data_IF_887538037986
#
_entry.id   IF_887538037986
#
_cell.length_a   1.000
_cell.length_b   1.000
_cell.length_c   1.000
_cell.angle_alpha   90.00
_cell.angle_beta   90.00
_cell.angle_gamma   90.00
#
_symmetry.space_group_name_H-M   'P 1'
#
loop_
_entity.id
_entity.type
_entity.pdbx_description
1 polymer ?
#
# COMPACT_ATOMS: atom_id res chain seq x y z
N UNK A 1 -8.53 -59.17 -55.34
CA UNK A 1 -7.83 -59.71 -54.12
C UNK A 1 -7.55 -58.65 -52.86
N UNK A 2 -8.68 -58.55 -52.17
CA UNK A 2 -9.23 -57.48 -50.99
C UNK A 2 -7.93 -57.22 -50.05
N UNK A 3 -7.56 -56.72 -49.56
CA UNK A 3 -6.69 -56.26 -48.24
C UNK A 3 -7.91 -55.62 -46.77
N UNK A 4 -7.50 -56.44 -45.86
CA UNK A 4 -8.30 -55.88 -44.60
C UNK A 4 -7.61 -55.14 -43.80
N UNK A 5 -8.46 -53.83 -43.29
CA UNK A 5 -7.99 -53.15 -42.52
C UNK A 5 -7.91 -53.85 -41.28
N UNK A 6 -7.11 -53.71 -40.32
CA UNK A 6 -6.86 -53.73 -38.96
C UNK A 6 -7.29 -52.50 -38.11
N UNK A 7 -8.71 -52.49 -37.40
CA UNK A 7 -8.94 -51.63 -36.37
C UNK A 7 -8.11 -51.98 -34.97
N UNK A 8 -7.47 -51.29 -34.52
CA UNK A 8 -7.17 -51.77 -33.11
C UNK A 8 -7.92 -50.83 -32.55
N UNK A 9 -9.05 -50.88 -31.38
CA UNK A 9 -9.01 -50.32 -30.26
C UNK A 9 -8.52 -50.41 -29.24
N UNK A 10 -8.56 -49.33 -28.86
CA UNK A 10 -7.24 -49.13 -27.35
C UNK A 10 -8.55 -48.91 -26.17
N UNK A 11 -8.46 -50.06 -25.41
CA UNK A 11 -9.38 -50.28 -24.43
C UNK A 11 -8.57 -49.46 -23.58
N UNK A 12 -9.25 -48.16 -23.34
CA UNK A 12 -8.70 -47.31 -21.84
C UNK A 12 -9.18 -48.00 -20.80
N UNK A 13 -8.29 -48.24 -19.93
CA UNK A 13 -8.78 -48.71 -18.49
C UNK A 13 -9.85 -48.04 -17.06
N UNK A 14 -10.68 -48.29 -16.94
CA UNK A 14 -11.91 -47.81 -16.01
C UNK A 14 -10.97 -47.24 -14.90
N UNK A 15 -9.45 -47.34 -14.43
CA UNK A 15 -9.22 -47.44 -12.94
C UNK A 15 -8.45 -46.08 -13.68
N UNK A 16 -8.00 -45.60 -14.35
CA UNK A 16 -7.32 -43.86 -15.16
C UNK A 16 -8.34 -43.06 -14.89
N UNK A 17 -9.76 -43.54 -14.84
CA UNK A 17 -10.31 -41.82 -15.09
C UNK A 17 -10.92 -41.85 -13.96
N UNK A 18 -10.78 -42.60 -12.93
CA UNK A 18 -11.53 -42.39 -11.28
C UNK A 18 -10.19 -42.12 -10.63
N UNK A 19 -8.98 -41.59 -11.00
CA UNK A 19 -7.56 -40.82 -10.61
C UNK A 19 -7.79 -39.35 -10.83
N UNK A 20 -8.22 -39.18 -11.81
CA UNK A 20 -8.38 -37.95 -12.49
C UNK A 20 -9.64 -37.49 -11.81
N UNK A 21 -10.60 -37.73 -11.80
CA UNK A 21 -11.64 -37.30 -11.29
C UNK A 21 -11.68 -36.67 -9.54
N UNK A 22 -10.78 -37.74 -8.90
CA UNK A 22 -10.03 -37.02 -7.49
C UNK A 22 -9.57 -36.02 -7.00
N UNK A 23 -8.54 -35.31 -8.50
CA UNK A 23 -7.68 -34.39 -7.68
C UNK A 23 -8.52 -32.84 -7.99
N UNK A 24 -9.62 -32.81 -8.54
CA UNK A 24 -10.39 -31.27 -8.91
C UNK A 24 -11.34 -30.52 -7.95
N UNK A 25 -11.18 -31.82 -6.70
CA UNK A 25 -12.56 -30.69 -5.60
C UNK A 25 -11.63 -30.26 -4.63
N UNK A 26 -10.09 -30.13 -4.40
CA UNK A 26 -9.56 -29.24 -3.80
C UNK A 26 -10.50 -28.01 -3.47
N UNK A 27 -11.64 -27.28 -2.55
CA UNK A 27 -12.45 -26.11 -2.62
C UNK A 27 -11.40 -24.99 -1.91
N UNK A 28 -10.77 -24.41 -3.20
CA UNK A 28 -10.04 -23.13 -3.16
C UNK A 28 -10.38 -22.25 -1.62
N UNK A 29 -9.58 -22.57 -0.56
CA UNK A 29 -9.84 -21.80 0.72
C UNK A 29 -10.30 -20.38 0.39
N UNK A 30 -11.42 -19.58 1.00
CA UNK A 30 -12.24 -18.71 0.58
C UNK A 30 -11.20 -17.31 0.66
N UNK A 31 -10.40 -17.22 1.47
CA UNK A 31 -9.49 -16.14 2.07
C UNK A 31 -8.37 -16.42 1.13
N UNK A 32 -7.86 -17.41 0.48
CA UNK A 32 -7.22 -17.29 -0.61
C UNK A 32 -6.28 -16.02 -1.05
N UNK A 33 -7.47 -15.61 -1.93
CA UNK A 33 -7.15 -13.75 -2.46
C UNK A 33 -7.91 -13.14 -1.79
N UNK A 34 -8.10 -12.94 -0.53
CA UNK A 34 -8.41 -11.65 0.06
C UNK A 34 -7.46 -10.39 0.57
N UNK A 35 -6.35 -11.29 1.06
CA UNK A 35 -4.63 -10.22 0.54
C UNK A 35 -4.07 -10.53 -0.88
N UNK A 36 -3.43 -9.59 -1.51
CA UNK A 36 -3.00 -9.57 -2.63
C UNK A 36 -1.78 -9.04 -2.60
N UNK A 37 -0.71 -9.32 -2.65
CA UNK A 37 0.66 -8.76 -2.93
C UNK A 37 1.61 -8.06 -3.83
N UNK A 38 1.72 -7.60 -4.28
CA UNK A 38 2.74 -7.03 -5.06
C UNK A 38 4.20 -6.29 -4.90
N UNK A 39 4.93 -6.65 -5.56
CA UNK A 39 6.34 -6.38 -5.14
C UNK A 39 7.38 -6.38 -6.43
N UNK A 40 8.11 -5.68 -6.56
CA UNK A 40 9.43 -5.45 -7.43
C UNK A 40 10.56 -5.95 -6.78
N UNK A 41 10.55 -6.72 -5.48
CA UNK A 41 11.87 -7.03 -5.01
C UNK A 41 13.24 -6.38 -5.58
N UNK A 42 13.12 -5.34 -5.73
CA UNK A 42 14.09 -4.62 -5.83
C UNK A 42 14.80 -4.55 -7.41
N UNK A 43 14.62 -5.23 -7.94
CA UNK A 43 14.70 -5.81 -9.20
C UNK A 43 14.54 -4.64 -10.59
N UNK A 44 12.86 -5.39 -11.41
CA UNK A 44 12.61 -4.94 -12.64
C UNK A 44 10.89 -4.70 -12.20
N UNK A 45 10.58 -3.84 -13.28
CA UNK A 45 9.02 -3.18 -13.24
C UNK A 45 8.33 -4.72 -14.16
N UNK A 46 8.73 -5.45 -15.14
CA UNK A 46 8.24 -6.33 -15.79
C UNK A 46 7.71 -7.57 -14.53
N UNK A 47 8.46 -7.84 -13.54
CA UNK A 47 7.95 -8.37 -12.68
C UNK A 47 6.78 -8.07 -12.08
N UNK A 48 6.87 -7.07 -12.00
CA UNK A 48 5.88 -5.94 -11.16
C UNK A 48 4.32 -6.54 -11.93
N UNK A 49 4.35 -6.18 -13.92
CA UNK A 49 3.65 -6.46 -15.15
C UNK A 49 3.03 -7.74 -14.96
N UNK A 50 4.19 -8.53 -14.46
CA UNK A 50 3.46 -9.97 -14.80
C UNK A 50 2.52 -10.51 -13.71
N UNK A 51 2.74 -9.91 -12.47
CA UNK A 51 2.11 -10.23 -11.25
C UNK A 51 0.80 -9.53 -11.34
N UNK A 52 0.72 -8.17 -11.87
CA UNK A 52 -0.72 -7.78 -12.08
C UNK A 52 -1.63 -8.26 -13.08
N UNK A 53 -0.77 -8.34 -14.39
CA UNK A 53 -1.24 -9.33 -15.33
C UNK A 53 -1.76 -10.89 -14.79
N UNK A 54 -1.68 -11.42 -14.13
CA UNK A 54 -1.82 -12.96 -13.69
C UNK A 54 -2.97 -12.90 -12.44
N UNK A 55 -2.88 -11.26 -11.86
CA UNK A 55 -4.39 -10.79 -10.60
C UNK A 55 -5.34 -10.36 -11.64
N UNK A 56 -4.93 -9.27 -12.74
CA UNK A 56 -6.02 -9.13 -13.49
C UNK A 56 -6.81 -10.08 -13.86
N UNK A 57 -5.81 -11.61 -14.87
CA UNK A 57 -6.72 -12.34 -15.57
C UNK A 57 -7.50 -13.88 -14.84
N UNK A 58 -7.21 -13.18 -13.52
CA UNK A 58 -8.12 -14.03 -12.19
C UNK A 58 -9.42 -13.43 -11.97
N UNK A 59 -10.53 -13.46 -12.11
CA UNK A 59 -11.97 -13.22 -11.82
C UNK A 59 -12.09 -13.16 -10.21
N UNK A 60 -11.71 -14.83 -10.33
CA UNK A 60 -12.40 -14.97 -8.72
C UNK A 60 -11.32 -14.08 -7.60
N UNK A 61 -9.81 -14.02 -7.59
CA UNK A 61 -9.20 -12.28 -6.92
C UNK A 61 -9.70 -11.19 -7.22
N UNK A 62 -10.09 -11.06 -8.09
CA UNK A 62 -10.83 -9.52 -8.30
C UNK A 62 -12.11 -9.15 -7.75
N UNK A 63 -12.65 -10.11 -7.52
CA UNK A 63 -14.08 -10.39 -6.50
C UNK A 63 -13.82 -10.56 -5.17
N UNK A 64 -12.61 -11.21 -4.93
CA UNK A 64 -12.43 -11.41 -3.14
C UNK A 64 -11.66 -10.13 -2.55
N UNK A 65 -11.21 -9.97 -3.37
CA UNK A 65 -10.00 -9.07 -2.71
C UNK A 65 -10.22 -8.40 -1.66
N UNK A 66 -10.36 -7.96 -0.42
CA UNK A 66 -10.02 -6.93 0.23
C UNK A 66 -9.22 -5.89 0.91
N UNK A 67 -7.50 -6.61 0.73
CA UNK A 67 -6.78 -5.95 0.86
C UNK A 67 -5.72 -6.31 0.05
N UNK A 68 -4.74 -4.76 -0.55
CA UNK A 68 -4.31 -4.92 -1.63
C UNK A 68 -2.80 -4.20 -0.64
N UNK A 69 -1.28 -4.67 -1.22
CA UNK A 69 -0.45 -4.47 -0.67
C UNK A 69 1.06 -4.40 -1.81
N UNK A 70 1.61 -3.12 -2.12
CA UNK A 70 2.20 -2.66 -2.69
C UNK A 70 3.40 -2.78 -1.99
N UNK A 71 4.83 -3.21 -2.24
CA UNK A 71 5.69 -3.17 -1.81
C UNK A 71 6.95 -3.04 -3.01
N UNK A 72 7.07 -2.21 -3.28
CA UNK A 72 7.47 -1.48 -4.02
C UNK A 72 8.71 -0.74 -3.71
N UNK A 73 10.41 -1.11 -3.52
CA UNK A 73 11.18 -0.03 -3.57
C UNK A 73 11.64 0.54 -5.05
N UNK A 74 10.88 1.90 -4.99
CA UNK A 74 10.76 2.98 -5.76
C UNK A 74 12.34 3.83 -5.86
N UNK A 75 13.35 3.13 -4.75
CA UNK A 75 14.73 3.77 -4.56
C UNK A 75 15.65 2.96 -5.37
N UNK A 76 15.65 1.61 -5.87
CA UNK A 76 16.04 0.52 -6.86
C UNK A 76 15.69 0.73 -7.86
N UNK A 77 14.71 1.41 -8.41
CA UNK A 77 13.63 1.26 -9.58
C UNK A 77 13.81 2.30 -10.29
N UNK A 78 13.86 2.55 -11.46
CA UNK A 78 13.08 3.39 -12.44
C UNK A 78 11.77 3.95 -11.61
N UNK A 79 11.08 5.74 -12.08
CA UNK A 79 9.89 5.33 -12.22
C UNK A 79 9.06 4.24 -13.13
N UNK A 80 8.00 3.76 -12.20
CA UNK A 80 7.03 2.86 -12.95
C UNK A 80 7.14 3.48 -14.41
N UNK A 81 6.89 2.13 -16.14
CA UNK A 81 6.68 2.60 -16.81
C UNK A 81 4.71 3.19 -17.11
N UNK A 82 4.41 3.79 -17.77
CA UNK A 82 3.06 4.14 -18.21
C UNK A 82 2.14 2.82 -18.01
N UNK A 83 2.33 1.60 -19.31
CA UNK A 83 1.92 0.86 -18.73
C UNK A 83 1.68 -0.06 -17.76
N UNK A 84 2.30 -0.20 -16.94
CA UNK A 84 2.76 -0.56 -15.57
C UNK A 84 1.67 0.12 -14.39
N UNK A 85 1.56 1.51 -14.89
CA UNK A 85 0.62 2.10 -14.18
C UNK A 85 -0.35 1.95 -14.69
N UNK A 86 -1.15 1.72 -16.07
CA UNK A 86 -2.30 1.08 -16.48
C UNK A 86 -2.74 -0.26 -15.68
N UNK A 87 -2.06 -1.11 -15.87
CA UNK A 87 -2.14 -2.09 -15.05
C UNK A 87 -2.40 -2.15 -13.71
N UNK A 88 -2.28 -1.03 -13.19
CA UNK A 88 -2.63 -0.36 -11.27
C UNK A 88 -4.05 -0.30 -11.80
N UNK A 89 -4.15 0.79 -12.10
CA UNK A 89 -5.36 1.15 -13.23
C UNK A 89 -6.43 0.02 -13.13
N UNK A 90 -6.10 -0.49 -13.84
CA UNK A 90 -7.48 -1.43 -14.49
C UNK A 90 -7.57 -2.25 -13.18
N UNK A 91 -6.45 -2.82 -12.28
CA UNK A 91 -7.01 -3.48 -10.81
C UNK A 91 -7.90 -2.57 -9.83
N UNK A 92 -7.09 -1.44 -9.95
CA UNK A 92 -8.20 -0.95 -8.59
C UNK A 92 -9.92 -0.65 -9.56
N UNK A 93 -10.03 -0.68 -10.21
CA UNK A 93 -11.26 0.09 -11.29
C UNK A 93 -11.69 -1.65 -11.41
N UNK A 94 -11.24 -2.72 -11.10
CA UNK A 94 -12.10 -4.06 -10.78
C UNK A 94 -12.22 -4.65 -9.60
N UNK A 95 -11.54 -3.75 -8.56
CA UNK A 95 -11.40 -3.90 -7.31
C UNK A 95 -12.44 -3.26 -5.92
N UNK A 96 -13.73 -2.85 -6.83
CA UNK A 96 -14.86 -1.77 -6.08
C UNK A 96 -14.82 -1.87 -4.33
N UNK A 97 -14.54 -3.66 -3.95
CA UNK A 97 -15.28 -4.22 -2.40
C UNK A 97 -13.56 -3.70 -1.57
N UNK A 98 -12.28 -3.59 -2.53
CA UNK A 98 -11.41 -3.57 -1.55
C UNK A 98 -11.54 -2.77 -0.06
N UNK A 99 -11.18 -2.54 0.78
CA UNK A 99 -11.24 -2.08 2.07
C UNK A 99 -10.06 -1.56 2.50
N UNK A 100 -9.22 -2.11 2.41
CA UNK A 100 -7.30 -2.11 2.81
C UNK A 100 -6.56 -2.04 1.42
N UNK A 101 -6.03 -0.66 1.91
CA UNK A 101 -4.85 -0.53 0.53
C UNK A 101 -3.49 0.19 1.70
N UNK A 102 -2.36 -0.60 0.97
CA UNK A 102 -1.23 -0.78 1.61
C UNK A 102 -0.21 -0.02 0.63
N UNK A 103 0.27 0.95 0.61
CA UNK A 103 1.41 1.12 -0.40
C UNK A 103 2.66 1.66 0.36
N UNK A 104 3.70 0.75 0.40
CA UNK A 104 4.99 0.32 0.94
C UNK A 104 5.91 0.74 -0.04
N UNK A 105 6.89 1.80 -0.09
CA UNK A 105 8.00 2.36 -1.37
C UNK A 105 7.86 3.75 -1.06
N UNK A 106 9.11 4.08 -0.22
CA UNK A 106 9.80 5.35 0.22
C UNK A 106 10.15 5.87 -1.46
N UNK A 107 9.64 7.11 -1.89
CA UNK A 107 10.00 7.74 -2.90
C UNK A 107 11.14 8.79 -2.03
N UNK A 108 12.67 7.91 -2.21
CA UNK A 108 13.54 8.46 -1.40
C UNK A 108 14.60 9.90 -2.46
N UNK A 109 14.10 9.80 -3.86
CA UNK A 109 14.48 10.72 -4.92
C UNK A 109 14.06 12.30 -4.28
N UNK A 110 14.30 12.54 -3.47
CA UNK A 110 13.52 14.13 -2.41
C UNK A 110 14.62 14.78 -2.55
N UNK A 111 14.49 16.26 -3.79
CA UNK A 111 15.68 17.43 -3.86
C UNK A 111 14.95 18.16 -3.07
N UNK A 112 16.06 18.46 -2.17
CA UNK A 112 15.12 20.00 -0.73
C UNK A 112 15.00 21.48 -1.46
N UNK A 113 15.53 21.75 -2.84
CA UNK A 113 15.63 22.64 -3.24
C UNK A 113 14.33 23.04 -4.05
N UNK A 114 13.89 22.52 -4.29
CA UNK A 114 12.49 22.38 -5.18
C UNK A 114 10.87 22.24 -4.52
N UNK A 115 9.65 22.44 -4.83
CA UNK A 115 8.52 22.02 -4.39
C UNK A 115 8.44 21.06 -5.08
N UNK A 116 8.30 20.07 -4.76
CA UNK A 116 8.74 18.81 -5.75
C UNK A 116 7.71 18.81 -6.79
N UNK A 117 7.20 18.61 -7.61
CA UNK A 117 6.49 18.74 -8.81
C UNK A 117 5.47 17.68 -8.09
N UNK A 118 4.10 17.56 -8.63
CA UNK A 118 3.54 16.23 -8.28
C UNK A 118 3.96 14.86 -8.61
N UNK A 119 3.98 13.99 -7.46
CA UNK A 119 4.41 12.49 -8.36
C UNK A 119 3.48 12.28 -9.02
N UNK A 120 4.87 11.58 -10.23
CA UNK A 120 3.93 10.93 -11.37
C UNK A 120 3.40 10.34 -11.68
N UNK A 121 3.34 9.05 -10.51
CA UNK A 121 2.36 7.99 -9.66
C UNK A 121 1.06 8.52 -10.08
N UNK A 122 1.52 9.79 -8.59
CA UNK A 122 -0.23 10.60 -8.33
C UNK A 122 -0.76 11.61 -9.75
N UNK A 123 0.64 12.07 -10.07
CA UNK A 123 -0.88 13.01 -11.71
C UNK A 123 -1.23 11.89 -12.76
N UNK A 124 -0.17 10.27 -12.68
CA UNK A 124 -1.27 9.60 -13.81
C UNK A 124 -2.51 8.68 -13.31
N UNK A 125 -2.15 8.42 -11.77
CA UNK A 125 -3.67 8.53 -11.35
C UNK A 125 -4.51 9.13 -11.35
N UNK A 126 -4.55 10.39 -11.33
CA UNK A 126 -5.40 11.97 -11.09
C UNK A 126 -5.98 11.82 -12.42
N UNK A 127 -5.25 11.75 -13.49
CA UNK A 127 -5.45 11.68 -14.89
C UNK A 127 -6.16 10.43 -15.41
N UNK A 128 -6.75 9.45 -14.96
CA UNK A 128 -7.47 8.46 -14.70
C UNK A 128 -8.55 8.28 -13.83
N UNK A 129 -8.67 8.97 -13.46
CA UNK A 129 -9.29 9.61 -12.57
C UNK A 129 -9.82 7.99 -11.41
N UNK A 130 -8.61 7.30 -10.87
CA UNK A 130 -8.86 6.81 -10.01
C UNK A 130 -9.19 7.13 -8.65
N UNK A 131 -10.38 6.07 -8.43
CA UNK A 131 -11.07 6.31 -6.83
C UNK A 131 -10.81 4.57 -5.82
N UNK A 132 -10.94 5.12 -4.64
CA UNK A 132 -10.95 4.15 -3.86
C UNK A 132 -12.31 4.25 -2.89
N UNK A 133 -13.59 3.84 -3.71
CA UNK A 133 -14.91 4.18 -2.92
C UNK A 133 -14.89 3.02 -2.06
N UNK A 134 -14.58 1.81 -1.67
CA UNK A 134 -14.35 0.75 -0.82
C UNK A 134 -13.98 0.77 0.35
N UNK A 135 -12.22 2.00 -0.17
CA UNK A 135 -11.22 1.77 0.89
C UNK A 135 -11.47 2.66 2.71
N UNK A 136 -11.52 2.03 3.24
CA UNK A 136 -11.68 2.66 4.65
C UNK A 136 -10.42 2.87 5.40
N UNK A 137 -9.56 1.88 5.01
CA UNK A 137 -8.24 1.80 5.76
C UNK A 137 -6.79 2.19 5.19
N UNK A 138 -5.86 2.90 5.23
CA UNK A 138 -4.75 3.46 4.10
C UNK A 138 -3.49 3.08 4.73
N UNK A 139 -2.55 2.51 4.70
CA UNK A 139 -1.02 2.58 4.97
C UNK A 139 -0.47 3.20 3.99
N UNK A 140 0.66 4.09 4.53
CA UNK A 140 1.37 4.99 3.14
C UNK A 140 2.65 4.73 3.95
N UNK A 141 3.73 5.06 2.76
CA UNK A 141 4.91 5.13 2.99
C UNK A 141 5.33 7.07 2.71
N UNK A 142 6.42 7.62 2.89
CA UNK A 142 6.08 8.87 2.73
C UNK A 142 6.44 9.34 1.18
N UNK A 143 5.88 10.55 0.88
CA UNK A 143 5.35 11.08 -0.36
C UNK A 143 4.41 10.41 -1.49
N UNK A 144 3.20 9.80 -0.51
CA UNK A 144 2.45 8.91 -1.05
C UNK A 144 0.68 10.18 -0.45
N UNK A 145 1.00 10.99 -0.21
CA UNK A 145 -0.17 11.18 0.26
C UNK A 145 -1.27 11.87 -0.56
N UNK A 146 -0.63 12.10 -2.03
CA UNK A 146 -1.57 12.07 -3.35
C UNK A 146 -3.00 10.79 -3.36
N UNK A 147 -2.92 9.51 -2.14
CA UNK A 147 -3.44 8.42 -2.62
C UNK A 147 -4.81 9.06 -1.78
N UNK A 148 -4.52 9.80 -0.50
CA UNK A 148 -5.91 10.74 0.28
C UNK A 148 -7.10 11.00 -0.28
N UNK A 149 -7.01 11.84 -1.29
CA UNK A 149 -7.90 12.36 -1.94
C UNK A 149 -8.71 11.17 -3.05
N UNK A 150 -7.84 10.50 -3.38
CA UNK A 150 -8.63 9.46 -4.17
C UNK A 150 -9.46 8.70 -2.82
N UNK A 151 -9.72 8.84 -2.07
CA UNK A 151 -10.09 7.67 -0.99
C UNK A 151 -10.95 8.35 0.06
N UNK A 152 -12.71 8.41 -0.31
CA UNK A 152 -13.87 9.39 0.04
C UNK A 152 -14.35 8.87 0.87
N UNK A 153 -14.11 7.43 1.48
CA UNK A 153 -14.30 6.79 2.90
C UNK A 153 -13.21 6.64 4.04
N UNK A 154 -12.04 6.91 3.59
CA UNK A 154 -11.18 7.51 4.84
C UNK A 154 -11.64 7.09 6.03
N UNK A 155 -11.59 6.35 6.56
CA UNK A 155 -11.80 6.19 8.46
C UNK A 155 -10.55 6.13 9.23
N UNK A 156 -9.16 5.22 8.61
CA UNK A 156 -7.67 5.00 9.39
C UNK A 156 -6.47 5.43 8.21
N UNK A 157 -6.19 5.97 8.56
CA UNK A 157 -4.55 6.64 8.18
C UNK A 157 -3.61 5.68 8.91
N UNK A 158 -3.01 5.01 8.71
CA UNK A 158 -0.79 4.47 9.27
C UNK A 158 0.38 5.03 8.32
N UNK A 159 1.59 5.51 8.80
CA UNK A 159 2.16 5.80 8.60
C UNK A 159 2.53 3.87 8.00
N UNK A 160 3.29 3.54 7.24
CA UNK A 160 3.54 2.36 6.82
C UNK A 160 5.02 2.51 7.69
N UNK A 161 5.08 0.73 8.62
CA UNK A 161 5.93 0.61 9.72
C UNK A 161 7.64 0.42 8.56
N UNK A 162 8.60 0.21 8.97
CA UNK A 162 9.85 -0.54 8.28
C UNK A 162 9.68 -1.72 7.58
N UNK A 163 9.93 -1.37 6.07
CA UNK A 163 10.74 -0.58 5.51
C UNK A 163 10.68 1.15 5.10
N UNK A 164 9.22 1.79 5.42
CA UNK A 164 8.61 2.79 4.78
C UNK A 164 9.21 3.60 5.66
N UNK A 165 8.77 4.31 6.84
CA UNK A 165 8.82 5.75 7.29
C UNK A 165 9.89 5.46 7.62
N UNK A 166 10.94 4.40 8.67
CA UNK A 166 11.84 3.70 9.19
C UNK A 166 13.08 4.13 8.65
N UNK A 167 13.13 3.78 6.89
CA UNK A 167 14.37 3.79 6.05
C UNK A 167 14.14 5.13 5.72
N UNK A 168 13.60 6.01 5.02
CA UNK A 168 13.39 7.44 4.80
C UNK A 168 13.95 8.18 6.09
N UNK A 169 13.36 8.22 6.77
CA UNK A 169 14.46 8.60 8.24
C UNK A 169 15.52 8.61 8.18
N UNK A 170 16.00 7.27 8.43
CA UNK A 170 17.41 6.86 8.43
C UNK A 170 18.74 7.60 7.33
N UNK A 171 17.79 7.83 5.96
CA UNK A 171 18.73 8.18 4.94
C UNK A 171 18.96 9.93 4.70
N UNK A 172 17.26 10.24 5.41
CA UNK A 172 17.27 11.76 4.96
C UNK A 172 17.86 12.95 6.21
N UNK A 173 17.53 12.14 7.44
CA UNK A 173 18.47 12.45 8.43
C UNK A 173 20.02 13.14 9.31
N UNK A 174 20.32 14.33 8.94
CA UNK A 174 19.61 15.07 10.30
C UNK A 174 18.80 16.33 9.10
N UNK A 175 18.88 16.41 7.83
CA UNK A 175 18.12 17.72 7.02
C UNK A 175 16.75 18.29 7.57
N UNK A 176 16.37 19.36 7.46
CA UNK A 176 15.42 20.00 7.95
C UNK A 176 13.64 19.29 6.91
N UNK A 177 13.43 17.93 7.16
CA UNK A 177 12.86 17.19 6.87
C UNK A 177 11.15 17.21 7.00
N UNK A 178 10.68 18.43 7.20
CA UNK A 178 9.36 18.00 7.75
C UNK A 178 8.30 17.88 6.45
N UNK A 179 8.88 18.14 5.43
CA UNK A 179 7.80 18.21 3.66
C UNK A 179 7.04 16.86 3.77
N UNK A 180 7.64 15.32 3.67
CA UNK A 180 6.44 14.27 3.53
C UNK A 180 5.04 14.06 4.99
N UNK A 181 5.96 14.70 6.08
CA UNK A 181 5.16 14.59 6.97
C UNK A 181 3.99 15.19 6.70
N UNK A 182 4.61 17.02 7.08
CA UNK A 182 3.50 17.60 6.79
C UNK A 182 2.59 17.57 5.63
N UNK A 183 2.69 16.94 4.29
CA UNK A 183 1.92 16.87 3.28
C UNK A 183 1.05 15.97 3.78
N UNK A 184 1.53 14.53 4.26
CA UNK A 184 0.57 13.73 4.84
C UNK A 184 -0.37 14.62 6.10
N UNK A 185 -0.32 15.14 6.84
CA UNK A 185 -1.11 15.48 7.76
C UNK A 185 -1.59 16.75 7.11
N UNK A 186 -1.26 17.55 5.86
CA UNK A 186 -2.05 18.41 5.06
C UNK A 186 -3.65 17.49 4.15
N UNK A 187 -2.92 16.57 3.40
CA UNK A 187 -3.38 16.05 2.74
C UNK A 187 -5.25 14.85 4.00
N UNK A 188 -4.22 14.56 4.69
CA UNK A 188 -5.18 13.79 5.95
C UNK A 188 -6.32 14.55 6.21
N UNK A 189 -5.54 16.00 7.27
CA UNK A 189 -6.95 16.84 7.48
C UNK A 189 -7.73 17.29 6.70
N UNK A 190 -7.48 16.76 5.54
CA UNK A 190 -8.96 17.17 4.69
C UNK A 190 -9.79 16.29 4.74
N UNK A 191 -9.36 15.10 5.13
CA UNK A 191 -10.32 13.41 4.72
C UNK A 191 -11.11 13.40 6.12
N UNK A 192 -12.49 14.24 5.75
CA UNK A 192 -13.79 14.48 6.48
C UNK A 192 -14.21 13.09 7.57
N UNK A 193 -13.62 11.75 7.43
CA UNK A 193 -14.24 11.19 7.50
C UNK A 193 -13.22 10.27 8.02
N UNK A 194 -12.01 10.96 8.38
CA UNK A 194 -10.87 10.08 9.17
C UNK A 194 -10.79 10.24 10.61
N UNK A 195 -10.65 9.32 11.37
CA UNK A 195 -11.15 8.75 12.95
C UNK A 195 -9.85 8.53 13.72
N UNK A 196 -9.27 7.67 12.65
CA UNK A 196 -7.59 7.20 13.09
C UNK A 196 -6.28 7.58 12.54
N UNK A 197 -5.83 8.03 12.90
CA UNK A 197 -4.52 8.58 12.37
C UNK A 197 -3.30 8.07 13.45
N UNK A 198 -2.29 7.45 12.75
CA UNK A 198 -1.33 6.97 13.23
C UNK A 198 0.47 7.98 12.43
N UNK A 199 1.09 7.96 12.86
CA UNK A 199 2.27 9.14 12.07
C UNK A 199 3.49 8.62 13.03
N UNK A 200 5.06 7.79 12.31
CA UNK A 200 6.08 7.76 12.59
C UNK A 200 6.57 8.75 12.63
N UNK A 201 7.16 9.85 12.80
CA UNK A 201 7.92 11.52 12.79
C UNK A 201 8.77 11.40 13.32
N UNK A 202 9.92 12.21 12.94
CA UNK A 202 10.60 13.04 14.01
C UNK A 202 9.24 14.59 14.29
N UNK A 203 9.08 14.25 15.64
CA UNK A 203 8.28 15.75 16.17
C UNK A 203 8.89 16.86 16.24
N UNK A 204 8.81 17.90 15.91
CA UNK A 204 8.74 19.14 16.14
C UNK A 204 7.85 19.81 16.86
N UNK A 205 8.10 21.28 17.27
CA UNK A 205 7.01 22.23 17.85
C UNK A 205 6.35 22.55 16.17
N UNK A 206 6.90 23.12 15.38
CA UNK A 206 5.83 23.02 13.98
C UNK A 206 5.49 21.94 13.72
N UNK A 207 5.77 21.13 13.17
CA UNK A 207 4.82 19.59 13.03
C UNK A 207 3.80 19.38 13.91
N UNK A 208 3.86 19.20 15.90
CA UNK A 208 2.74 18.99 16.41
C UNK A 208 1.90 20.40 16.21
N UNK A 209 2.57 21.44 15.92
CA UNK A 209 1.09 22.62 16.26
C UNK A 209 0.26 22.21 14.63
N UNK A 210 0.63 22.16 13.36
CA UNK A 210 0.06 21.52 12.62
C UNK A 210 -1.04 20.13 12.11
N UNK A 211 -0.17 19.56 12.87
CA UNK A 211 -0.85 18.49 13.84
C UNK A 211 -2.71 19.21 14.46
N UNK A 212 -2.20 19.57 15.29
CA UNK A 212 -3.32 20.17 16.33
C UNK A 212 -4.08 20.92 15.62
N UNK A 213 -4.03 21.79 14.18
CA UNK A 213 -4.79 22.38 13.51
C UNK A 213 -5.79 21.73 12.57
N UNK A 214 -4.56 20.73 11.64
CA UNK A 214 -5.10 19.88 11.28
C UNK A 214 -6.43 18.61 11.73
N UNK A 215 -6.51 18.24 13.03
CA UNK A 215 -6.96 17.23 12.99
C UNK A 215 -7.80 17.44 14.11
N UNK A 216 -8.84 18.36 14.64
CA UNK A 216 -9.71 18.93 15.43
C UNK A 216 -10.87 17.84 16.22
N UNK A 217 -10.93 16.36 15.55
CA UNK A 217 -11.81 15.68 15.24
C UNK A 217 -11.72 13.95 15.20
N UNK A 218 -9.98 13.57 15.22
CA UNK A 218 -9.70 12.29 15.70
C UNK A 218 -10.03 11.69 16.87
N UNK A 219 -10.57 10.40 16.81
CA UNK A 219 -10.92 9.76 17.72
C UNK A 219 -9.42 8.60 18.57
N UNK A 220 -8.67 8.42 17.62
CA UNK A 220 -7.48 7.60 18.06
C UNK A 220 -6.38 8.22 16.96
N UNK A 221 -5.30 8.66 18.04
CA UNK A 221 -4.32 9.15 17.29
C UNK A 221 -3.12 8.39 17.77
N UNK A 222 -1.68 8.39 17.11
CA UNK A 222 -0.87 7.15 17.34
C UNK A 222 0.26 8.11 17.21
N UNK A 223 1.53 8.55 18.14
CA UNK A 223 2.22 9.34 17.34
C UNK A 223 3.79 9.03 18.20
N UNK A 224 4.39 8.24 16.88
CA UNK A 224 5.36 7.72 17.22
C UNK A 224 6.55 8.37 16.65
N UNK A 225 8.17 8.21 17.14
CA UNK A 225 9.35 8.60 16.78
C UNK A 225 9.88 9.40 18.10
N UNK A 226 10.55 10.23 17.89
CA UNK A 226 11.58 11.17 18.55
C UNK A 226 10.89 12.42 18.61
N UNK A 227 11.04 13.32 19.97
CA UNK A 227 10.96 14.57 20.17
C UNK A 227 12.41 15.56 19.76
N UNK A 228 12.02 16.28 19.23
CA UNK A 228 13.47 17.47 19.42
C UNK A 228 14.56 16.91 18.73
N UNK A 229 14.45 15.69 17.78
CA UNK A 229 15.42 15.38 16.65
C UNK A 229 16.82 14.91 17.89
N UNK A 230 17.61 14.20 17.40
CA UNK A 230 18.87 13.27 18.37
C UNK A 230 19.48 14.81 18.68
N UNK A 231 19.68 14.43 20.48
CA UNK A 231 20.82 15.20 20.42
C UNK A 231 22.58 15.49 19.91
N UNK A 232 23.54 16.32 19.70
CA UNK A 232 24.70 16.49 18.94
C UNK A 232 25.64 15.04 19.27
N UNK A 233 25.00 13.95 20.21
CA UNK A 233 25.93 12.94 20.47
C UNK A 233 25.56 11.55 19.31
N UNK A 234 24.77 11.52 18.77
CA UNK A 234 24.17 10.73 17.94
C UNK A 234 24.31 9.35 17.61
N UNK A 235 23.43 8.51 19.13
CA UNK A 235 23.93 6.82 19.79
C UNK A 235 22.48 6.23 19.19
N UNK A 236 22.87 5.31 18.34
CA UNK A 236 21.74 4.39 18.21
C UNK A 236 20.33 4.23 17.94
N UNK A 237 20.20 4.16 16.47
CA UNK A 237 18.66 3.50 16.36
C UNK A 237 17.96 2.32 17.08
N UNK A 238 19.05 1.35 18.30
CA UNK A 238 18.05 0.43 18.61
C UNK A 238 17.08 0.98 19.89
N UNK A 239 17.71 1.65 20.02
CA UNK A 239 16.80 2.05 21.57
C UNK A 239 15.54 3.23 21.18
N UNK A 240 16.13 4.29 20.21
CA UNK A 240 14.93 5.15 20.40
C UNK A 240 13.37 4.78 19.04
N UNK A 241 13.41 3.66 19.02
CA UNK A 241 12.06 3.03 18.80
C UNK A 241 11.28 2.69 19.75
N UNK A 242 11.33 2.34 21.26
CA UNK A 242 10.34 2.29 22.29
C UNK A 242 10.24 3.62 22.84
N UNK A 243 9.94 4.55 22.62
CA UNK A 243 9.23 5.92 22.73
C UNK A 243 7.93 6.02 22.30
N UNK A 244 7.04 4.91 22.08
CA UNK A 244 5.84 4.78 22.17
C UNK A 244 5.30 5.50 22.62
N UNK A 245 4.53 7.37 22.49
CA UNK A 245 3.29 8.23 22.84
C UNK A 245 1.85 7.71 22.43
N UNK A 246 1.33 6.53 23.20
CA UNK A 246 -0.02 6.48 22.79
C UNK A 246 -0.35 7.56 23.63
N UNK A 247 -0.98 8.83 22.91
CA UNK A 247 -1.85 8.89 23.53
C UNK A 247 -3.45 8.99 23.09
N UNK A 248 -3.94 7.99 23.68
CA UNK A 248 -5.61 8.09 22.98
C UNK A 248 -6.62 8.97 23.73
N UNK A 249 -6.84 10.13 23.08
CA UNK A 249 -7.82 11.05 23.36
C UNK A 249 -9.28 9.95 23.04
N UNK A 250 -9.70 9.72 24.51
CA UNK A 250 -11.11 9.19 24.66
C UNK A 250 -12.00 10.14 24.44
N UNK A 251 -12.55 11.18 23.15
CA UNK A 251 -13.24 11.95 23.29
C UNK A 251 -14.96 11.28 23.58
N UNK A 252 -14.87 11.30 24.65
CA UNK A 252 -16.18 10.80 25.63
C UNK A 252 -17.56 11.84 25.05
N UNK A 253 -18.15 11.17 24.14
CA UNK A 253 -19.52 12.22 23.39
C UNK A 253 -20.22 12.81 24.63
N UNK A 254 -20.29 13.90 24.60
CA UNK A 254 -21.64 14.61 25.52
C UNK A 254 -22.70 14.17 25.23
N UNK A 255 -23.34 13.31 25.78
CA UNK A 255 -24.56 12.96 25.81
C UNK A 255 -25.82 14.11 25.55
#
# INVERSE_FOLDING_TARGET
>A
MIGNRHSQQSSRSPLQSRLVERSLSAEIPGDLFKRIKVSNEGKVWSQVDLQLSEILDCPVALNTVEEFESDIDLNKTSLPPSSTLDLFVQLFNKTPQMKTLTWEGAILKYDEREELPPSPIGQHFTLHNVQFPGVTTMILGPNLDFFIPMIPNLQSLRSSSDPGWGKWMRYYFPRPLGKPTFGLIKAASAASKLREFELVALWTKELTTKFHQGFPNLETIRLHGSLDGFGPDGYELGDILNGTFEVIFSLESPH
#
